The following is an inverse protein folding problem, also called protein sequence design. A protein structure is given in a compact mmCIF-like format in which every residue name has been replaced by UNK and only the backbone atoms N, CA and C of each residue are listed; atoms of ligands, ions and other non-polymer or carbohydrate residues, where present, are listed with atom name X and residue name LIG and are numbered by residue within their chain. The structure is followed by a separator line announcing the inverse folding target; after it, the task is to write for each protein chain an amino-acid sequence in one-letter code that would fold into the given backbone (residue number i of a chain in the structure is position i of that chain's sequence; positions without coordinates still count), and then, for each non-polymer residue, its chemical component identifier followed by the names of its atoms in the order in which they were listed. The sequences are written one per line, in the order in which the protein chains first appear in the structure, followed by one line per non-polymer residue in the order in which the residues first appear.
data_IF_768914028068
#
_entry.id   IF_768914028068
#
_cell.length_a   1.000
_cell.length_b   1.000
_cell.length_c   1.000
_cell.angle_alpha   90.00
_cell.angle_beta   90.00
_cell.angle_gamma   90.00
#
_symmetry.space_group_name_H-M   'P 1'
#
loop_
_entity.id
_entity.type
_entity.pdbx_description
1 polymer ?
#
# COMPACT_ATOMS: atom_id res chain seq x y z
N UNK A 1 -7.40 8.51 -7.34
CA UNK A 1 -5.96 7.61 -8.01
C UNK A 1 -7.17 6.72 -8.43
N UNK A 2 -7.07 6.40 -9.66
CA UNK A 2 -7.72 4.96 -10.44
C UNK A 2 -7.24 4.35 -11.02
N UNK A 3 -7.19 2.83 -10.36
CA UNK A 3 -6.06 1.89 -11.01
C UNK A 3 -7.25 0.81 -11.69
N UNK A 4 -6.65 0.29 -12.85
CA UNK A 4 -7.30 -0.84 -13.37
C UNK A 4 -6.39 -1.82 -13.82
N UNK A 5 -6.79 -3.20 -13.31
CA UNK A 5 -6.17 -4.39 -13.15
C UNK A 5 -6.56 -5.41 -14.77
N UNK A 6 -6.14 -6.21 -15.16
CA UNK A 6 -6.52 -7.68 -15.93
C UNK A 6 -5.56 -8.66 -15.73
N UNK A 7 -6.24 -10.09 -15.60
CA UNK A 7 -5.37 -11.09 -15.73
C UNK A 7 -4.39 -11.06 -14.94
N UNK A 8 -4.74 -10.55 -13.44
CA UNK A 8 -3.15 -10.56 -12.51
C UNK A 8 -3.66 -11.84 -11.28
N UNK A 9 -3.07 -12.71 -10.77
CA UNK A 9 -3.40 -14.07 -10.46
C UNK A 9 -4.56 -14.27 -10.65
N UNK A 10 -5.20 -14.33 -9.41
CA UNK A 10 -6.81 -14.48 -9.75
C UNK A 10 -7.64 -13.58 -9.93
N UNK A 11 -7.50 -12.81 -10.14
CA UNK A 11 -8.25 -11.19 -10.94
C UNK A 11 -8.81 -11.39 -12.29
N UNK A 12 -9.16 -11.60 -12.96
CA UNK A 12 -9.57 -11.23 -14.47
C UNK A 12 -10.03 -10.21 -14.58
N UNK A 13 -10.78 -9.10 -14.12
CA UNK A 13 -10.71 -7.65 -14.31
C UNK A 13 -11.24 -7.33 -12.84
N UNK A 14 -10.31 -5.94 -12.45
CA UNK A 14 -10.60 -4.78 -11.35
C UNK A 14 -10.46 -3.85 -11.74
N UNK A 15 -11.37 -2.31 -11.52
CA UNK A 15 -11.96 -1.25 -12.01
C UNK A 15 -11.89 -0.71 -10.65
N UNK A 16 -10.69 0.38 -9.67
CA UNK A 16 -10.25 0.60 -8.31
C UNK A 16 -11.07 2.43 -8.99
N UNK A 17 -11.32 2.90 -7.74
CA UNK A 17 -11.51 4.58 -7.77
C UNK A 17 -11.00 4.26 -6.37
N UNK A 18 -9.67 4.95 -5.59
CA UNK A 18 -9.09 4.81 -4.65
C UNK A 18 -9.72 6.72 -4.49
N UNK A 19 -10.70 6.72 -3.49
CA UNK A 19 -10.62 7.43 -2.80
C UNK A 19 -10.55 7.88 -1.43
N UNK A 20 -10.89 8.30 -0.71
CA UNK A 20 -10.74 8.33 0.82
C UNK A 20 -10.81 7.13 1.84
N UNK A 21 -11.60 6.26 1.18
CA UNK A 21 -11.69 4.91 1.76
C UNK A 21 -12.18 3.74 0.36
N UNK A 22 -11.26 2.56 0.82
CA UNK A 22 -11.86 1.78 -0.09
C UNK A 22 -12.16 0.61 0.80
N UNK A 23 -12.83 -0.53 0.81
CA UNK A 23 -13.24 -1.46 1.26
C UNK A 23 -13.65 -2.36 0.01
N UNK A 24 -12.55 -3.66 0.16
CA UNK A 24 -12.83 -4.92 -0.66
C UNK A 24 -13.31 -6.31 -0.06
N UNK A 25 -13.96 -6.53 -0.53
CA UNK A 25 -14.87 -7.51 0.37
C UNK A 25 -14.84 -8.78 -0.88
N UNK A 26 -14.48 -10.14 0.43
CA UNK A 26 -14.82 -11.06 -0.93
C UNK A 26 -13.99 -12.84 -0.20
N UNK A 27 -14.82 -13.48 -0.29
CA UNK A 27 -14.42 -14.81 0.34
C UNK A 27 -12.85 -15.30 0.10
N UNK A 28 -12.62 -16.34 0.75
CA UNK A 28 -11.05 -16.96 0.86
C UNK A 28 -10.78 -16.99 -0.66
N UNK A 29 -9.27 -16.78 -0.56
CA UNK A 29 -8.40 -17.24 -1.91
C UNK A 29 -9.13 -16.00 -3.23
N UNK A 30 -9.89 -15.20 -3.27
CA UNK A 30 -10.29 -14.30 -4.03
C UNK A 30 -9.68 -13.47 -4.81
N UNK A 31 -8.16 -13.03 -4.20
CA UNK A 31 -7.95 -12.13 -4.91
C UNK A 31 -7.33 -10.72 -3.84
N UNK A 32 -8.07 -10.78 -2.96
CA UNK A 32 -8.29 -9.24 -2.02
C UNK A 32 -6.85 -8.91 -1.52
N UNK A 33 -5.40 -10.11 -1.06
CA UNK A 33 -3.99 -9.80 -1.18
C UNK A 33 -3.60 -9.30 -2.36
N UNK A 34 -3.91 -9.87 -3.15
CA UNK A 34 -3.31 -9.81 -4.44
C UNK A 34 -3.54 -8.28 -5.00
N UNK A 35 -4.78 -7.64 -4.62
CA UNK A 35 -5.06 -6.37 -5.28
C UNK A 35 -4.62 -5.32 -4.12
N UNK A 36 -4.55 -5.78 -2.67
CA UNK A 36 -3.87 -4.93 -1.47
C UNK A 36 -2.48 -4.92 -2.04
N UNK A 37 -1.61 -5.60 -2.41
CA UNK A 37 -0.26 -5.89 -2.70
C UNK A 37 -0.06 -4.81 -3.51
N UNK A 38 -0.75 -5.01 -5.00
CA UNK A 38 -0.61 -4.22 -5.93
C UNK A 38 -1.30 -2.99 -5.74
N UNK A 39 -1.88 -2.00 -4.91
CA UNK A 39 -2.08 -1.11 -4.71
C UNK A 39 -0.92 -0.23 -3.70
N UNK A 40 -0.37 -1.43 -2.91
CA UNK A 40 1.18 -1.00 -2.06
C UNK A 40 2.33 -0.89 -3.34
N UNK A 41 2.17 -1.51 -4.01
CA UNK A 41 3.48 -1.58 -4.92
C UNK A 41 3.44 0.03 -6.04
N UNK A 42 2.19 -0.01 -6.14
CA UNK A 42 2.15 1.34 -7.12
C UNK A 42 2.15 2.42 -6.68
N UNK A 43 1.88 2.60 -5.32
CA UNK A 43 2.28 4.07 -4.09
C UNK A 43 3.68 3.86 -4.13
N UNK A 44 4.03 2.86 -3.83
CA UNK A 44 5.63 2.97 -3.49
C UNK A 44 6.66 2.75 -4.86
N UNK A 45 6.19 2.67 -5.90
CA UNK A 45 6.89 2.72 -7.13
C UNK A 45 7.91 3.68 -7.32
N UNK A 46 7.39 5.20 -6.84
CA UNK A 46 8.48 6.13 -6.71
C UNK A 46 9.82 5.62 -6.55
N UNK A 47 9.80 5.30 -5.33
CA UNK A 47 10.77 5.15 -4.18
C UNK A 47 12.17 3.70 -4.92
N UNK A 48 11.03 2.82 -5.50
CA UNK A 48 12.01 1.39 -6.06
C UNK A 48 12.12 1.95 -7.86
N UNK A 49 11.62 3.07 -8.23
CA UNK A 49 12.81 3.34 -9.48
C UNK A 49 13.77 4.33 -8.91
N UNK A 50 14.23 4.21 -7.96
CA UNK A 50 15.51 5.38 -7.48
C UNK A 50 16.68 4.77 -8.06
N UNK A 51 17.75 5.61 -8.32
CA UNK A 51 18.89 5.20 -9.50
C UNK A 51 19.10 6.45 -10.38
N UNK A 52 20.47 6.20 -11.23
CA UNK A 52 20.39 7.21 -12.05
C UNK A 52 19.74 6.77 -13.45
N UNK A 53 18.90 7.82 -13.98
CA UNK A 53 18.26 7.90 -15.02
C UNK A 53 18.86 9.22 -16.15
N UNK A 54 18.90 8.93 -17.58
CA UNK A 54 19.05 9.82 -18.52
C UNK A 54 18.00 10.85 -19.00
N UNK A 55 18.00 11.94 -18.75
CA UNK A 55 17.79 13.17 -19.63
C UNK A 55 18.59 13.96 -20.30
N UNK A 56 18.71 14.15 -21.78
CA UNK A 56 19.37 14.80 -22.18
C UNK A 56 18.74 16.30 -22.18
N UNK A 57 20.12 17.26 -21.62
CA UNK A 57 19.84 18.72 -21.62
C UNK A 57 21.29 19.47 -22.21
N UNK A 58 20.41 20.55 -22.75
CA UNK A 58 21.82 21.97 -22.95
C UNK A 58 22.09 22.12 -21.85
N UNK A 59 23.21 22.52 -21.34
CA UNK A 59 23.52 22.63 -20.34
C UNK A 59 24.24 24.27 -20.40
N UNK A 60 24.32 25.20 -19.57
CA UNK A 60 25.01 26.66 -20.16
C UNK A 60 26.15 26.30 -18.99
N UNK A 61 27.41 26.87 -19.35
CA UNK A 61 29.05 26.14 -18.48
C UNK A 61 29.02 26.70 -17.31
N UNK A 62 28.96 25.60 -16.44
CA UNK A 62 28.87 25.87 -14.75
C UNK A 62 30.02 26.19 -14.23
N UNK A 63 30.61 26.73 -13.75
CA UNK A 63 31.93 27.21 -12.95
C UNK A 63 31.70 27.12 -11.46
N UNK A 64 33.27 26.18 -10.74
CA UNK A 64 33.45 26.47 -9.63
C UNK A 64 33.11 27.17 -8.77
N UNK A 65 32.24 27.12 -7.24
CA UNK A 65 31.52 27.99 -6.77
C UNK A 65 30.26 28.92 -7.15
N UNK A 66 29.82 28.45 -8.17
CA UNK A 66 28.66 29.28 -8.65
C UNK A 66 27.61 28.36 -8.48
N UNK A 67 26.36 28.93 -7.89
CA UNK A 67 24.96 29.14 -8.26
C UNK A 67 24.64 29.37 -9.40
N UNK A 68 24.07 28.06 -9.88
CA UNK A 68 23.37 28.32 -11.48
C UNK A 68 21.71 27.62 -10.81
N UNK A 69 20.54 28.42 -11.56
CA UNK A 69 19.63 28.34 -11.35
C UNK A 69 18.86 28.21 -12.71
N UNK A 70 18.02 27.28 -13.09
CA UNK A 70 17.86 26.72 -14.15
C UNK A 70 16.45 26.51 -14.06
N UNK A 71 14.99 26.99 -14.95
CA UNK A 71 14.11 26.09 -15.26
C UNK A 71 14.16 25.69 -16.36
N UNK A 72 14.18 24.08 -16.51
CA UNK A 72 14.02 23.03 -17.53
C UNK A 72 12.82 22.34 -17.10
N UNK A 73 12.10 22.42 -18.63
CA UNK A 73 10.90 21.92 -19.30
C UNK A 73 11.16 20.56 -18.90
N UNK A 74 10.77 19.41 -18.69
CA UNK A 74 11.01 17.83 -18.87
C UNK A 74 9.34 17.78 -19.72
N UNK A 75 9.85 16.62 -20.61
CA UNK A 75 8.50 15.77 -21.00
C UNK A 75 8.74 14.65 -20.16
N UNK A 76 7.88 14.04 -19.56
CA UNK A 76 7.67 12.69 -19.06
C UNK A 76 7.89 11.91 -19.86
N UNK A 77 7.06 11.70 -21.06
CA UNK A 77 7.00 10.90 -22.00
C UNK A 77 8.51 11.03 -23.19
N UNK A 78 8.90 11.83 -23.24
CA UNK A 78 10.53 11.21 -23.33
C UNK A 78 11.55 10.76 -22.40
N UNK A 79 10.78 11.50 -21.19
CA UNK A 79 11.96 10.97 -19.97
C UNK A 79 11.69 8.89 -19.80
N UNK A 80 10.40 8.76 -19.90
CA UNK A 80 10.28 7.25 -19.94
C UNK A 80 10.64 6.45 -20.96
N UNK A 81 10.12 7.03 -22.16
CA UNK A 81 10.73 6.49 -23.42
C UNK A 81 12.11 5.79 -23.42
N UNK A 82 13.39 7.02 -23.18
CA UNK A 82 14.27 7.30 -23.26
C UNK A 82 15.10 6.28 -21.66
N UNK A 83 14.57 5.69 -20.89
CA UNK A 83 14.87 5.08 -19.89
C UNK A 83 13.89 3.90 -19.91
N UNK A 84 13.03 3.37 -21.08
CA UNK A 84 12.51 2.61 -21.09
C UNK A 84 12.66 0.90 -20.24
N UNK A 85 14.12 0.70 -20.66
CA UNK A 85 14.74 -0.86 -20.52
C UNK A 85 14.99 -0.47 -18.94
N UNK A 86 15.57 0.39 -17.75
CA UNK A 86 15.61 0.53 -16.98
C UNK A 86 14.38 0.62 -16.22
N UNK A 87 13.20 1.74 -16.47
CA UNK A 87 12.27 1.35 -15.69
C UNK A 87 11.86 0.51 -16.06
N UNK A 88 11.23 -0.67 -16.79
CA UNK A 88 10.65 -1.61 -16.80
C UNK A 88 11.69 -2.68 -16.03
N UNK A 89 12.95 -3.32 -16.36
CA UNK A 89 13.55 -3.71 -15.02
C UNK A 89 13.05 -3.36 -13.55
N UNK A 90 13.81 -2.51 -12.87
CA UNK A 90 13.10 -1.55 -11.53
C UNK A 90 11.96 -2.17 -11.18
N UNK A 91 10.84 -1.73 -12.62
CA UNK A 91 9.22 -1.99 -11.95
C UNK A 91 9.21 -3.37 -11.72
N UNK A 92 10.06 -4.93 -12.57
CA UNK A 92 9.98 -6.08 -12.15
C UNK A 92 10.82 -6.20 -11.21
N UNK A 93 11.96 -5.92 -10.97
CA UNK A 93 12.49 -6.06 -9.33
C UNK A 93 11.53 -5.22 -8.12
N UNK A 94 11.41 -4.61 -8.05
CA UNK A 94 9.49 -3.88 -7.30
C UNK A 94 8.70 -5.02 -7.14
N UNK A 95 8.13 -5.22 -8.48
CA UNK A 95 7.35 -6.22 -8.59
C UNK A 95 7.51 -7.65 -8.02
N UNK A 96 8.65 -8.33 -8.03
CA UNK A 96 9.03 -9.29 -7.32
C UNK A 96 9.29 -9.60 -5.86
N UNK A 97 10.15 -8.24 -5.42
CA UNK A 97 10.28 -7.72 -4.14
C UNK A 97 8.88 -7.80 -3.35
N UNK A 98 7.84 -7.22 -3.55
CA UNK A 98 6.55 -7.36 -2.94
C UNK A 98 6.24 -8.65 -2.98
N UNK A 99 5.91 -9.03 -4.20
CA UNK A 99 5.27 -10.57 -3.85
C UNK A 99 5.94 -11.68 -3.57
N UNK A 100 7.35 -11.37 -3.84
CA UNK A 100 7.96 -12.63 -3.65
C UNK A 100 7.98 -14.04 -4.50
N UNK A 101 7.64 -13.87 -5.81
CA UNK A 101 7.22 -14.55 -6.89
C UNK A 101 8.28 -14.09 -8.23
N UNK A 102 8.09 -15.03 -9.44
CA UNK A 102 8.58 -14.33 -10.42
C UNK A 102 7.31 -13.91 -10.74
N UNK A 103 7.88 -13.22 -12.03
CA UNK A 103 6.77 -11.97 -12.82
C UNK A 103 5.51 -13.37 -13.32
N UNK A 104 6.21 -13.79 -14.48
CA UNK A 104 5.05 -14.84 -14.84
C UNK A 104 4.46 -15.64 -14.06
N UNK A 105 4.32 -15.83 -12.47
CA UNK A 105 3.89 -16.35 -11.70
C UNK A 105 3.07 -15.62 -11.10
N UNK A 106 2.97 -13.99 -11.34
CA UNK A 106 1.96 -12.97 -11.56
C UNK A 106 0.49 -12.74 -12.81
N UNK A 107 1.10 -13.12 -13.53
CA UNK A 107 -0.13 -13.68 -14.92
C UNK A 107 -1.14 -14.49 -14.34
N UNK A 108 -2.32 -14.17 -14.23
CA UNK A 108 -3.51 -14.91 -14.33
C UNK A 108 -3.08 -16.94 -14.98
N UNK A 109 -3.60 -17.73 -14.57
CA UNK A 109 -3.21 -19.26 -14.77
C UNK A 109 -4.38 -19.25 -16.54
N UNK A 110 -3.44 -19.46 -17.26
CA UNK A 110 -3.85 -19.64 -18.88
C UNK A 110 -3.84 -18.73 -19.72
N UNK A 111 -3.83 -17.37 -19.22
CA UNK A 111 -3.17 -15.98 -20.35
C UNK A 111 -1.51 -15.79 -19.89
N UNK A 112 -1.41 -15.33 -21.10
CA UNK A 112 -0.23 -15.34 -21.44
C UNK A 112 0.71 -13.51 -21.69
N UNK A 113 -0.40 -12.97 -20.89
CA UNK A 113 0.14 -11.12 -20.54
C UNK A 113 -1.34 -10.72 -19.65
N UNK A 114 -0.43 -9.98 -18.17
CA UNK A 114 -1.36 -8.94 -17.32
C UNK A 114 -1.03 -7.46 -17.46
N UNK A 115 -2.06 -6.64 -17.62
CA UNK A 115 -1.93 -5.06 -17.82
C UNK A 115 -2.20 -4.76 -16.19
N UNK A 116 -1.66 -3.93 -16.00
CA UNK A 116 -1.79 -3.22 -14.87
C UNK A 116 -2.18 -1.47 -15.02
N UNK A 117 -3.12 -0.56 -15.05
CA UNK A 117 -2.85 0.58 -15.18
C UNK A 117 -3.98 1.14 -14.24
N UNK A 118 -2.59 2.74 -13.92
CA UNK A 118 -2.74 4.02 -13.41
C UNK A 118 -3.29 5.14 -13.79
N UNK A 119 -3.44 5.95 -13.32
CA UNK A 119 -4.25 7.50 -14.46
C UNK A 119 -2.56 7.65 -15.08
N UNK A 120 -1.47 7.50 -14.47
CA UNK A 120 0.09 7.87 -15.38
C UNK A 120 0.23 6.97 -16.10
N UNK A 121 0.68 5.84 -15.61
CA UNK A 121 1.15 4.76 -16.39
C UNK A 121 0.37 3.21 -16.81
N UNK A 122 0.94 2.47 -17.75
CA UNK A 122 0.57 1.30 -18.13
C UNK A 122 1.60 0.35 -18.04
N UNK A 123 1.47 -0.60 -17.20
CA UNK A 123 2.50 -2.04 -16.70
C UNK A 123 1.93 -3.32 -17.47
N UNK A 124 2.73 -3.52 -18.83
CA UNK A 124 2.01 -5.06 -19.31
C UNK A 124 3.53 -5.92 -18.57
N UNK A 125 2.79 -7.26 -18.01
CA UNK A 125 3.79 -8.31 -17.87
C UNK A 125 3.38 -9.52 -19.26
N UNK A 126 4.65 -9.89 -19.47
CA UNK A 126 4.02 -11.12 -20.55
C UNK A 126 5.44 -12.18 -20.05
N UNK A 127 4.84 -13.06 -19.86
CA UNK A 127 6.20 -13.86 -19.50
C UNK A 127 7.05 -13.50 -18.45
N UNK A 128 8.46 -13.71 -18.01
CA UNK A 128 9.10 -12.92 -17.18
C UNK A 128 8.85 -11.21 -17.36
N UNK A 129 9.17 -10.82 -18.46
CA UNK A 129 9.46 -9.57 -19.18
C UNK A 129 8.51 -8.38 -18.20
N UNK A 130 8.65 -7.36 -18.07
CA UNK A 130 7.73 -6.26 -18.07
C UNK A 130 7.62 -5.04 -18.45
N UNK A 131 7.17 -4.47 -19.41
CA UNK A 131 6.71 -2.88 -20.31
C UNK A 131 6.14 -1.97 -19.35
N UNK A 132 6.76 -0.61 -19.39
CA UNK A 132 6.36 0.22 -18.92
C UNK A 132 6.30 1.15 -19.86
N UNK A 133 4.75 2.24 -20.44
CA UNK A 133 4.53 3.18 -20.75
C UNK A 133 3.75 4.48 -20.14
N UNK A 134 3.79 5.08 -20.60
CA UNK A 134 2.80 6.44 -20.25
C UNK A 134 1.58 6.48 -20.36
N UNK A 135 0.80 7.10 -19.81
CA UNK A 135 -0.25 7.29 -20.56
C UNK A 135 -0.86 8.94 -21.35
N UNK A 136 0.28 9.79 -20.50
CA UNK A 136 -0.47 10.78 -21.08
C UNK A 136 1.18 11.63 -21.11
N UNK A 137 1.22 12.60 -22.33
CA UNK A 137 1.59 13.47 -22.66
C UNK A 137 2.19 15.00 -22.35
N UNK A 138 2.53 14.70 -20.71
CA UNK A 138 2.65 15.77 -19.88
C UNK A 138 3.96 16.22 -19.70
N UNK A 139 4.21 18.09 -20.06
CA UNK A 139 5.40 18.51 -19.37
C UNK A 139 5.03 19.39 -18.33
N UNK A 140 6.33 19.59 -17.52
CA UNK A 140 6.36 20.41 -16.06
C UNK A 140 7.37 21.13 -16.41
N UNK A 141 7.47 22.29 -15.79
CA UNK A 141 9.07 22.97 -15.75
C UNK A 141 9.43 22.68 -13.75
N UNK A 142 10.76 22.43 -14.12
CA UNK A 142 11.25 22.15 -12.63
C UNK A 142 12.49 23.30 -12.33
N UNK A 143 12.64 24.06 -11.05
CA UNK A 143 13.85 25.02 -10.89
C UNK A 143 14.81 23.92 -10.43
N UNK A 144 15.89 24.17 -10.75
CA UNK A 144 16.80 23.08 -10.33
C UNK A 144 18.32 24.22 -10.32
N UNK A 145 18.89 24.50 -9.38
CA UNK A 145 19.81 24.82 -8.78
C UNK A 145 21.07 23.71 -8.23
N UNK A 146 21.87 24.63 -9.52
CA UNK A 146 23.31 23.52 -9.56
C UNK A 146 24.49 24.15 -8.86
N UNK A 147 25.07 23.66 -7.69
CA UNK A 147 26.35 23.83 -6.92
C UNK A 147 27.34 23.18 -7.35
N UNK A 148 28.47 23.50 -7.89
CA UNK A 148 29.77 23.25 -7.84
C UNK A 148 30.77 23.55 -7.02
N UNK A 149 30.66 22.15 -6.34
CA UNK A 149 31.56 22.44 -4.83
C UNK A 149 33.20 22.37 -4.83
N UNK A 150 34.10 21.73 -6.27
CA UNK A 150 35.41 21.68 -6.09
C UNK A 150 35.93 20.85 -7.35
N UNK A 151 36.85 21.49 -7.69
CA UNK A 151 37.88 20.15 -8.74
C UNK A 151 38.31 19.17 -7.96
N UNK A 152 38.33 18.28 -8.96
CA UNK A 152 38.72 16.83 -8.53
C UNK A 152 38.20 15.62 -7.99
N UNK A 153 36.94 15.59 -7.75
CA UNK A 153 36.01 15.39 -6.55
C UNK A 153 34.56 14.35 -7.55
N UNK A 154 34.75 13.13 -7.39
CA UNK A 154 33.50 12.78 -8.32
C UNK A 154 32.50 12.37 -7.21
N UNK A 155 31.70 13.68 -6.96
CA UNK A 155 30.96 13.78 -6.06
C UNK A 155 29.41 14.10 -6.83
N UNK A 156 28.53 13.20 -6.45
CA UNK A 156 26.83 13.51 -7.08
C UNK A 156 25.90 13.57 -5.66
N UNK A 157 25.20 14.32 -5.25
CA UNK A 157 24.36 14.30 -4.60
C UNK A 157 22.68 15.51 -4.97
N UNK A 158 22.15 14.81 -4.79
CA UNK A 158 20.75 15.60 -5.18
C UNK A 158 19.50 15.32 -4.00
N UNK A 159 18.60 16.70 -3.93
CA UNK A 159 18.07 16.19 -2.99
C UNK A 159 16.73 17.33 -4.18
N UNK A 160 15.12 17.06 -3.50
CA UNK A 160 13.85 18.09 -3.56
C UNK A 160 13.00 18.54 -2.95
N UNK A 161 12.96 19.63 -2.65
CA UNK A 161 12.23 20.84 -1.44
C UNK A 161 11.08 20.67 -1.94
N UNK A 162 9.96 21.29 -1.08
CA UNK A 162 8.65 21.48 -1.01
C UNK A 162 9.15 22.38 -2.74
N UNK A 163 7.81 22.45 -3.15
CA UNK A 163 7.67 23.29 -4.45
C UNK A 163 8.05 22.16 -5.41
N UNK A 164 8.88 21.78 -5.69
CA UNK A 164 10.14 20.94 -6.82
C UNK A 164 11.06 21.34 -7.08
N UNK A 165 11.93 22.33 -6.39
CA UNK A 165 12.79 23.06 -6.24
C UNK A 165 14.12 22.05 -6.02
N UNK A 166 15.20 21.61 -7.37
CA UNK A 166 15.68 20.20 -6.86
C UNK A 166 17.05 20.86 -6.70
N UNK A 167 18.57 20.84 -5.59
CA UNK A 167 19.23 21.24 -5.84
C UNK A 167 20.15 19.59 -6.24
N UNK A 168 21.17 19.95 -6.41
CA UNK A 168 22.26 19.20 -7.12
C UNK A 168 23.69 19.74 -6.86
N UNK A 169 24.28 19.05 -6.19
CA UNK A 169 25.79 19.38 -5.67
C UNK A 169 26.62 18.28 -6.27
N UNK A 170 27.24 18.98 -7.23
CA UNK A 170 28.91 18.18 -7.93
C UNK A 170 29.86 18.77 -8.37
N UNK A 171 30.77 17.57 -8.58
CA UNK A 171 31.86 17.93 -8.46
C UNK A 171 32.32 18.46 -10.02
N UNK A 172 33.20 17.18 -10.62
CA UNK A 172 33.43 17.38 -11.97
C UNK A 172 32.67 16.97 -12.99
N UNK A 173 31.65 15.69 -12.80
CA UNK A 173 30.78 15.50 -13.70
C UNK A 173 29.44 16.27 -13.32
N UNK A 174 29.97 17.73 -14.05
CA UNK A 174 28.37 18.65 -13.90
C UNK A 174 26.83 17.85 -14.78
N UNK A 175 27.47 17.36 -16.12
CA UNK A 175 25.75 16.97 -17.06
C UNK A 175 25.58 15.60 -16.35
N UNK A 176 26.90 15.06 -16.24
CA UNK A 176 26.16 13.38 -15.85
C UNK A 176 25.01 13.49 -14.64
N UNK A 177 25.95 14.31 -13.74
CA UNK A 177 25.00 14.45 -12.04
C UNK A 177 23.83 15.32 -12.51
N UNK A 178 23.81 16.25 -13.17
CA UNK A 178 22.28 17.03 -13.32
C UNK A 178 21.47 16.26 -13.91
N UNK A 179 21.49 15.54 -15.36
CA UNK A 179 20.96 14.79 -16.03
C UNK A 179 20.28 13.59 -15.34
N UNK A 180 21.25 13.15 -14.49
CA UNK A 180 20.76 11.89 -13.40
C UNK A 180 19.40 12.38 -12.22
N UNK A 181 19.50 13.49 -11.90
CA UNK A 181 19.52 13.81 -10.36
C UNK A 181 18.17 14.44 -11.28
N UNK A 182 17.75 15.80 -12.29
CA UNK A 182 16.41 15.60 -12.64
C UNK A 182 15.69 14.95 -13.44
N UNK A 183 16.19 13.82 -13.93
CA UNK A 183 15.32 12.40 -14.16
C UNK A 183 14.51 12.06 -13.33
N UNK A 184 15.60 11.72 -12.48
CA UNK A 184 15.04 10.62 -11.28
C UNK A 184 13.88 11.61 -10.35
N UNK A 185 14.47 12.94 -10.17
CA UNK A 185 13.56 13.76 -9.32
C UNK A 185 12.37 14.34 -10.03
N UNK A 186 12.23 14.40 -11.16
CA UNK A 186 11.18 14.49 -11.74
C UNK A 186 9.97 13.30 -12.32
N UNK A 187 10.65 11.99 -12.57
CA UNK A 187 9.90 10.88 -12.58
C UNK A 187 9.01 10.48 -10.95
N UNK A 188 10.16 10.97 -9.93
CA UNK A 188 9.04 10.81 -8.84
C UNK A 188 8.33 11.74 -8.32
N UNK A 189 8.21 12.98 -8.95
CA UNK A 189 7.23 13.86 -8.95
C UNK A 189 6.62 13.51 -9.46
N UNK A 190 6.72 13.24 -11.34
CA UNK A 190 5.45 12.72 -12.03
C UNK A 190 5.03 11.56 -11.38
N UNK A 191 5.23 10.31 -10.73
CA UNK A 191 4.56 9.53 -10.42
C UNK A 191 3.71 9.25 -9.26
N UNK A 192 4.67 10.12 -8.47
CA UNK A 192 4.10 9.91 -6.83
C UNK A 192 3.06 11.34 -6.50
N UNK A 193 1.79 10.21 -5.95
CA UNK A 193 1.01 11.43 -5.41
C UNK A 193 0.78 11.94 -4.33
N UNK A 194 1.02 12.68 -3.51
CA UNK A 194 1.46 13.22 -1.96
C UNK A 194 0.99 13.11 -0.76
N UNK A 195 -1.18 13.08 -1.73
CA UNK A 195 -1.62 12.84 -0.70
C UNK A 195 -2.18 11.24 -0.30
N UNK A 196 -1.63 10.47 -0.91
CA UNK A 196 -1.39 9.00 -0.83
C UNK A 196 -0.17 8.10 -0.67
N UNK A 197 1.03 9.05 -0.28
CA UNK A 197 2.30 8.46 -0.34
C UNK A 197 2.45 9.39 1.19
N UNK A 198 3.19 8.90 2.78
CA UNK A 198 3.73 7.70 2.39
C UNK A 198 2.67 6.60 2.76
N UNK A 199 2.73 5.22 2.53
CA UNK A 199 2.16 3.85 3.05
C UNK A 199 2.25 3.02 3.98
N UNK A 200 1.77 2.78 4.62
CA UNK A 200 1.89 1.53 5.24
C UNK A 200 0.94 0.00 4.91
N UNK A 201 1.21 -1.19 4.87
CA UNK A 201 0.90 -2.33 4.43
C UNK A 201 0.60 -3.20 5.93
N UNK A 202 -0.67 -3.46 6.21
CA UNK A 202 -0.45 -3.75 7.71
C UNK A 202 -1.42 -5.58 7.07
N UNK A 203 -0.52 -6.57 7.11
CA UNK A 203 -1.08 -8.10 7.12
C UNK A 203 -1.82 -8.50 8.24
N UNK A 204 -2.75 -8.22 8.72
CA UNK A 204 -3.11 -8.33 10.41
C UNK A 204 -3.51 -9.43 10.62
N UNK A 205 -3.83 -10.94 9.64
CA UNK A 205 -3.58 -12.11 9.68
C UNK A 205 -2.63 -12.67 10.35
N UNK A 206 -0.99 -12.00 9.85
CA UNK A 206 -0.06 -12.77 10.17
C UNK A 206 1.00 -11.70 11.17
N UNK A 207 0.28 -10.54 11.27
CA UNK A 207 0.90 -10.08 12.57
C UNK A 207 0.67 -10.39 13.99
N UNK A 208 -0.61 -10.82 13.87
CA UNK A 208 -1.02 -11.86 15.73
C UNK A 208 0.62 -12.55 15.41
N UNK A 209 1.31 -13.55 14.76
CA UNK A 209 2.09 -14.25 14.93
C UNK A 209 3.23 -13.90 14.98
N UNK A 210 3.85 -12.81 14.52
CA UNK A 210 4.96 -11.74 14.85
C UNK A 210 5.20 -11.31 16.46
N UNK A 211 4.22 -11.37 17.13
CA UNK A 211 3.93 -10.35 18.92
C UNK A 211 4.31 -11.81 19.52
N UNK A 212 4.02 -13.08 19.13
CA UNK A 212 4.65 -14.20 19.57
C UNK A 212 5.93 -14.35 19.81
N UNK A 213 6.90 -13.56 19.10
CA UNK A 213 8.27 -13.82 19.42
C UNK A 213 8.73 -12.60 20.44
N UNK A 214 9.16 -13.28 21.58
CA UNK A 214 9.62 -12.43 22.76
C UNK A 214 11.25 -11.11 22.62
N UNK A 215 10.80 -11.00 21.78
CA UNK A 215 11.93 -10.08 21.09
C UNK A 215 12.04 -9.12 19.54
N UNK A 216 11.44 -8.76 19.43
CA UNK A 216 11.03 -7.03 18.94
C UNK A 216 12.92 -6.44 19.14
N UNK A 217 12.95 -6.71 20.17
CA UNK A 217 14.38 -5.60 20.73
C UNK A 217 15.31 -6.48 19.81
N UNK A 218 15.18 -7.51 19.35
CA UNK A 218 16.53 -8.43 18.53
C UNK A 218 16.39 -7.97 16.93
N UNK A 219 15.56 -7.27 16.84
CA UNK A 219 15.40 -7.35 15.32
C UNK A 219 15.08 -6.20 14.85
N UNK A 220 15.74 -4.86 15.37
CA UNK A 220 16.02 -3.26 15.34
C UNK A 220 17.03 -3.14 14.40
N UNK A 221 18.30 -4.60 13.68
CA UNK A 221 19.01 -4.68 13.51
C UNK A 221 17.79 -6.16 12.15
N UNK A 222 17.95 -6.20 10.53
CA UNK A 222 17.49 -6.72 10.25
C UNK A 222 18.27 -7.81 9.82
N UNK A 223 18.18 -8.92 10.17
CA UNK A 223 19.07 -10.31 9.46
C UNK A 223 18.51 -10.43 8.52
N UNK A 224 19.16 -9.84 7.58
CA UNK A 224 19.45 -9.98 6.07
C UNK A 224 19.20 -11.71 5.91
N UNK A 225 18.62 -12.29 5.82
CA UNK A 225 18.20 -13.82 4.75
C UNK A 225 17.55 -14.18 6.13
N UNK A 226 16.38 -14.61 6.34
CA UNK A 226 15.40 -15.77 7.05
C UNK A 226 14.43 -15.32 5.56
N UNK A 227 14.14 -16.06 4.40
CA UNK A 227 13.04 -16.47 3.85
C UNK A 227 11.74 -15.90 4.65
N UNK A 228 11.24 -15.15 4.96
CA UNK A 228 9.89 -14.87 5.62
C UNK A 228 9.28 -15.01 4.42
N UNK A 229 8.30 -16.03 3.95
CA UNK A 229 7.24 -16.98 2.79
C UNK A 229 6.73 -15.52 2.18
N UNK A 230 6.29 -14.19 2.92
CA UNK A 230 5.58 -12.99 2.35
C UNK A 230 6.34 -11.84 2.90
N UNK A 231 6.97 -10.99 1.29
CA UNK A 231 7.67 -10.02 1.94
C UNK A 231 7.42 -8.85 2.45
N UNK A 232 6.15 -8.42 3.15
CA UNK A 232 5.12 -7.05 3.15
C UNK A 232 4.82 -7.62 4.98
N UNK A 233 5.05 -9.01 5.25
CA UNK A 233 4.62 -8.87 6.73
C UNK A 233 5.02 -8.26 7.77
N UNK A 234 5.91 -7.50 7.98
CA UNK A 234 6.99 -6.86 8.30
C UNK A 234 7.73 -5.21 8.19
N UNK A 235 6.06 -5.08 7.15
CA UNK A 235 6.71 -3.54 6.53
C UNK A 235 6.28 -2.39 7.50
N UNK A 236 5.54 -2.87 8.81
CA UNK A 236 4.57 -1.93 9.16
C UNK A 236 5.94 -1.74 10.90
N UNK A 237 6.75 -2.04 11.08
CA UNK A 237 7.80 -1.97 11.55
C UNK A 237 8.59 -0.48 11.40
N UNK A 238 8.28 -0.19 10.21
CA UNK A 238 9.18 0.77 9.86
C UNK A 238 8.36 2.28 9.93
N UNK A 239 7.04 2.11 10.94
CA UNK A 239 6.36 3.28 11.33
C UNK A 239 5.93 3.49 12.58
N UNK A 240 6.51 2.06 13.52
CA UNK A 240 5.96 2.54 14.96
C UNK A 240 6.70 2.99 15.97
N UNK A 241 5.97 4.57 16.48
CA UNK A 241 6.66 5.48 16.84
C UNK A 241 6.31 5.46 18.60
N UNK A 242 7.75 5.09 19.28
CA UNK A 242 8.30 5.15 20.57
C UNK A 242 7.16 6.07 21.54
N UNK A 243 6.85 5.55 22.47
CA UNK A 243 5.79 6.71 23.71
C UNK A 243 5.00 7.01 23.30
N UNK A 244 4.30 5.98 22.76
CA UNK A 244 2.52 6.43 22.14
C UNK A 244 1.62 5.35 23.21
N UNK A 245 0.75 6.19 23.90
CA UNK A 245 -0.61 4.77 24.87
C UNK A 245 -1.67 5.41 23.60
N UNK A 246 -2.61 4.19 24.41
CA UNK A 246 -3.96 4.41 23.51
C UNK A 246 -4.77 2.99 24.44
N UNK A 247 -5.84 3.00 24.21
CA UNK A 247 -7.17 2.06 24.34
C UNK A 247 -7.57 1.03 23.81
N UNK A 248 -7.06 -0.13 23.59
CA UNK A 248 -8.07 -1.18 22.86
C UNK A 248 -9.04 -1.94 23.85
N UNK A 249 -9.59 -2.29 23.37
CA UNK A 249 -11.06 -2.87 24.10
C UNK A 249 -10.74 -3.29 25.83
N UNK A 250 -10.89 -2.06 26.05
CA UNK A 250 -10.41 -1.78 27.38
C UNK A 250 -8.91 -1.69 28.41
N UNK A 251 -8.20 -1.99 27.33
CA UNK A 251 -6.89 -2.53 27.93
C UNK A 251 -5.90 -1.38 27.17
N UNK A 252 -4.74 -0.64 28.22
CA UNK A 252 -4.17 0.48 27.84
C UNK A 252 -2.69 -0.40 27.27
N UNK A 253 -2.52 0.12 26.34
CA UNK A 253 -1.28 -0.45 25.25
C UNK A 253 -0.33 0.91 25.48
N UNK A 254 1.12 0.41 25.84
CA UNK A 254 2.23 1.20 25.83
C UNK A 254 3.07 0.97 25.06
N UNK A 255 3.70 1.49 24.03
CA UNK A 255 5.13 1.77 23.23
C UNK A 255 5.79 2.25 23.95
N UNK A 256 7.30 1.43 24.40
CA UNK A 256 7.58 1.83 25.67
C UNK A 256 9.07 2.94 24.67
N UNK A 257 9.85 3.59 25.38
CA UNK A 257 10.89 4.28 24.63
C UNK A 257 11.68 3.80 23.69
N UNK A 258 11.96 1.98 24.44
CA UNK A 258 13.02 0.92 23.64
C UNK A 258 11.55 -0.29 22.82
N UNK A 259 10.74 0.43 22.09
CA UNK A 259 10.17 -0.26 21.35
C UNK A 259 9.26 -1.54 21.87
N UNK A 260 9.10 -1.91 22.91
CA UNK A 260 8.48 -2.71 24.06
C UNK A 260 7.03 -2.59 23.84
N UNK A 261 6.17 -3.21 24.00
CA UNK A 261 4.60 -3.18 23.82
C UNK A 261 4.03 -4.03 25.24
N UNK A 262 3.59 -2.80 26.05
CA UNK A 262 3.72 -3.35 27.46
C UNK A 262 1.63 -3.02 27.04
N UNK A 263 0.87 -4.29 28.33
CA UNK A 263 -0.45 -4.01 27.97
C UNK A 263 -0.86 -4.11 29.46
N UNK A 264 -1.75 -3.51 29.41
CA UNK A 264 -1.60 -3.37 31.28
C UNK A 264 -3.74 -3.42 31.12
N UNK A 265 -4.11 -3.78 32.29
CA UNK A 265 -6.10 -3.33 32.51
C UNK A 265 -5.76 -3.31 33.94
N UNK A 266 -6.55 -1.88 34.50
CA UNK A 266 -7.27 -2.19 35.98
C UNK A 266 -5.68 -1.68 36.33
N UNK A 267 -4.77 -0.42 35.80
CA UNK A 267 -3.24 -0.16 36.19
C UNK A 267 -2.24 -1.41 36.28
N UNK A 268 -2.94 -2.59 36.01
CA UNK A 268 -1.87 -3.71 36.07
C UNK A 268 -1.03 -4.46 34.75
N UNK A 269 -0.01 -4.81 35.09
CA UNK A 269 0.52 -5.02 33.41
C UNK A 269 0.02 -6.32 33.75
N UNK A 270 -0.49 -6.79 32.55
CA UNK A 270 -0.51 -8.02 31.66
C UNK A 270 0.36 -8.92 31.21
N UNK A 271 0.44 -10.25 31.56
CA UNK A 271 1.48 -10.50 30.65
C UNK A 271 1.47 -10.76 29.00
N UNK A 272 2.52 -10.93 28.38
CA UNK A 272 1.73 -11.05 27.04
C UNK A 272 1.71 -11.98 26.31
N UNK A 273 2.07 -12.94 27.22
CA UNK A 273 1.41 -14.23 26.70
C UNK A 273 -0.26 -14.69 26.83
N UNK A 274 -1.00 -14.10 27.69
CA UNK A 274 -2.04 -13.89 28.42
C UNK A 274 -3.30 -13.23 27.87
N UNK A 275 -2.33 -11.88 26.61
CA UNK A 275 -2.66 -11.05 26.05
C UNK A 275 -3.19 -11.36 24.90
N UNK A 276 -4.97 -10.92 24.60
CA UNK A 276 -5.61 -11.96 23.56
C UNK A 276 -4.90 -11.58 21.68
N UNK A 277 -5.01 -12.43 21.35
CA UNK A 277 -4.31 -12.14 19.53
C UNK A 277 -4.92 -11.39 18.91
N UNK A 278 -6.23 -10.99 19.41
CA UNK A 278 -7.28 -9.65 18.30
C UNK A 278 -6.87 -8.34 18.92
N UNK A 279 -6.61 -8.33 19.98
CA UNK A 279 -5.72 -7.11 20.86
C UNK A 279 -4.39 -7.01 20.27
N UNK A 280 -3.67 -8.16 19.91
CA UNK A 280 -1.96 -7.21 19.17
C UNK A 280 -2.56 -7.45 17.94
N UNK A 281 -3.14 -8.00 16.92
CA UNK A 281 -3.17 -7.74 15.62
C UNK A 281 -3.39 -6.49 15.18
N UNK A 282 -4.81 -5.71 16.67
CA UNK A 282 -5.15 -4.33 15.92
C UNK A 282 -3.85 -3.01 16.59
N UNK A 283 -3.02 -3.32 17.38
CA UNK A 283 -2.00 -2.68 17.81
C UNK A 283 -1.09 -1.85 16.98
N UNK A 284 -0.94 -2.80 15.80
CA UNK A 284 -0.23 -2.25 14.66
C UNK A 284 -0.64 -1.00 13.58
N UNK A 285 -2.42 -1.23 13.94
CA UNK A 285 -3.15 -0.96 13.05
C UNK A 285 -3.48 0.62 13.56
N UNK A 286 -3.53 0.30 15.35
CA UNK A 286 -3.79 1.70 16.05
C UNK A 286 -2.37 2.19 15.73
N UNK A 287 -1.36 1.81 15.84
CA UNK A 287 -0.21 2.65 15.47
C UNK A 287 -0.19 3.37 14.34
N UNK A 288 -0.14 2.54 13.06
CA UNK A 288 -0.17 3.36 11.60
C UNK A 288 -0.97 4.69 11.83
N UNK A 289 -2.82 4.43 12.14
CA UNK A 289 -3.73 5.32 12.30
C UNK A 289 -3.00 6.51 12.79
N UNK A 290 -2.35 6.36 14.13
CA UNK A 290 -2.11 7.55 15.19
C UNK A 290 -0.84 8.41 14.46
N UNK A 291 -0.41 7.56 13.84
CA UNK A 291 1.52 8.42 12.86
C UNK A 291 1.10 9.43 12.36
N UNK A 292 1.44 10.50 12.22
CA UNK A 292 1.39 11.68 11.60
C UNK A 292 2.40 11.79 10.11
N UNK A 293 2.80 10.57 9.95
CA UNK A 293 3.76 10.62 8.44
C UNK A 293 2.72 9.92 7.76
N UNK A 294 2.44 9.19 8.18
CA UNK A 294 1.47 8.29 6.60
C UNK A 294 0.41 9.15 6.33
N UNK A 295 -0.10 8.84 5.47
CA UNK A 295 -1.48 9.31 4.32
C UNK A 295 -2.23 8.80 3.83
N UNK A 296 -1.70 7.27 3.99
CA UNK A 296 -2.18 5.95 3.38
C UNK A 296 -1.80 4.58 4.36
N UNK A 297 -3.16 4.08 4.77
CA UNK A 297 -3.06 2.88 5.54
C UNK A 297 -3.50 1.44 5.14
N UNK A 298 -3.09 0.74 4.28
CA UNK A 298 -3.46 -0.40 4.28
C UNK A 298 -3.67 -1.36 5.04
N UNK A 299 -5.16 -2.31 5.15
CA UNK A 299 -4.93 -3.41 5.92
C UNK A 299 -5.93 -4.51 6.13
N UNK A 300 -5.14 -5.32 6.20
CA UNK A 300 -5.76 -6.49 5.52
C UNK A 300 -6.49 -7.54 6.56
N UNK A 301 -7.41 -7.83 6.31
CA UNK A 301 -8.12 -8.96 6.78
C UNK A 301 -8.29 -8.81 8.74
N UNK A 302 -8.75 -7.52 8.74
CA UNK A 302 -8.63 -7.01 10.45
C UNK A 302 -9.63 -7.97 11.44
N UNK A 303 -10.47 -8.42 10.46
CA UNK A 303 -11.39 -9.35 11.76
C UNK A 303 -10.70 -10.64 11.88
N UNK A 304 -9.75 -10.85 11.74
CA UNK A 304 -9.69 -12.68 11.47
C UNK A 304 -9.38 -13.11 13.12
N UNK A 305 -9.02 -12.67 13.94
CA UNK A 305 -9.05 -13.28 15.32
C UNK A 305 -9.99 -12.11 16.28
N UNK A 306 -10.98 -11.66 15.28
CA UNK A 306 -11.91 -11.00 16.68
C UNK A 306 -13.35 -11.59 16.81
N UNK A 307 -14.08 -11.59 17.74
CA UNK A 307 -15.94 -11.98 17.50
C UNK A 307 -16.22 -10.86 16.72
N UNK A 308 -17.60 -10.84 16.29
CA UNK A 308 -18.29 -10.11 15.58
C UNK A 308 -18.48 -8.79 16.25
N UNK A 309 -18.78 -8.66 17.59
CA UNK A 309 -19.12 -7.28 18.14
C UNK A 309 -17.80 -6.61 18.29
N UNK A 310 -16.19 -6.72 18.72
CA UNK A 310 -15.19 -6.62 18.34
C UNK A 310 -14.49 -6.16 16.91
N UNK A 311 -15.40 -6.70 15.78
CA UNK A 311 -15.37 -6.48 14.17
C UNK A 311 -16.29 -5.15 13.96
N UNK A 312 -17.33 -4.89 14.44
CA UNK A 312 -17.98 -3.85 14.34
C UNK A 312 -17.56 -2.52 15.63
N UNK A 313 -17.06 -2.56 16.56
CA UNK A 313 -15.83 -1.49 17.15
C UNK A 313 -14.47 -1.24 16.14
N UNK A 314 -14.38 -2.20 15.52
CA UNK A 314 -13.06 -1.97 14.71
C UNK A 314 -13.18 -1.57 13.20
N UNK A 315 -14.84 -1.64 13.26
CA UNK A 315 -15.72 -0.85 11.59
C UNK A 315 -15.73 0.43 11.98
N UNK A 316 -16.51 1.26 12.83
CA UNK A 316 -16.42 1.98 13.77
C UNK A 316 -15.37 2.89 13.51
N UNK A 317 -14.13 2.59 14.31
CA UNK A 317 -12.77 3.53 14.57
C UNK A 317 -12.37 3.32 13.17
N UNK A 318 -12.69 2.93 12.39
CA UNK A 318 -11.95 2.74 10.94
C UNK A 318 -12.72 3.79 10.34
N UNK A 319 -14.09 3.96 10.12
CA UNK A 319 -15.04 4.72 9.74
C UNK A 319 -14.44 5.76 10.23
N UNK A 320 -14.51 6.63 11.50
CA UNK A 320 -14.62 7.62 11.78
C UNK A 320 -12.71 8.04 11.78
N UNK A 321 -11.86 7.27 11.24
CA UNK A 321 -10.46 8.04 10.18
C UNK A 321 -11.15 8.78 9.30
N UNK A 322 -10.48 9.91 9.70
CA UNK A 322 -10.44 10.85 8.55
C UNK A 322 -9.26 12.13 8.36
N UNK A 323 -8.32 11.29 8.94
CA UNK A 323 -6.49 12.10 8.67
C UNK A 323 -6.00 11.05 7.44
N UNK A 324 -6.26 10.41 7.39
CA UNK A 324 -5.56 8.97 6.30
C UNK A 324 -6.69 8.71 5.46
N UNK A 325 -6.03 8.34 4.17
CA UNK A 325 -6.71 7.24 3.25
C UNK A 325 -6.73 5.94 3.87
N UNK A 326 -7.70 5.27 3.44
CA UNK A 326 -7.88 3.86 4.05
C UNK A 326 -8.34 2.59 2.46
N UNK A 327 -7.19 1.61 2.82
CA UNK A 327 -7.70 0.38 1.96
C UNK A 327 -7.76 -0.72 2.34
N UNK A 328 -8.88 -1.06 2.81
CA UNK A 328 -9.05 -2.20 3.75
C UNK A 328 -9.54 -3.39 2.45
N UNK A 329 -9.46 -4.83 3.01
CA UNK A 329 -9.30 -5.87 2.53
C UNK A 329 -10.35 -6.83 3.67
N UNK A 330 -11.06 -7.63 3.14
CA UNK A 330 -12.05 -8.05 4.35
C UNK A 330 -12.77 -9.46 3.73
N UNK A 331 -13.33 -10.37 4.26
CA UNK A 331 -14.17 -11.54 4.51
C UNK A 331 -15.28 -11.03 5.34
N UNK A 332 -15.19 -10.34 6.43
CA UNK A 332 -16.48 -10.18 6.76
C UNK A 332 -17.67 -9.00 6.77
N UNK A 333 -18.69 -9.27 5.84
CA UNK A 333 -19.33 -8.47 5.60
C UNK A 333 -19.58 -7.26 6.68
N UNK A 334 -19.47 -7.15 8.14
CA UNK A 334 -19.83 -6.28 8.90
C UNK A 334 -18.99 -5.52 8.92
N UNK A 335 -17.81 -5.15 8.47
CA UNK A 335 -16.69 -4.22 8.28
C UNK A 335 -17.18 -3.36 7.21
N UNK A 336 -17.86 -3.56 6.09
CA UNK A 336 -17.88 -2.85 5.20
C UNK A 336 -19.54 -2.05 5.57
N UNK A 337 -20.21 -2.83 6.09
CA UNK A 337 -21.92 -2.28 6.39
C UNK A 337 -21.45 -1.43 7.40
N UNK A 338 -20.82 -1.73 8.44
CA UNK A 338 -20.47 -0.97 9.55
C UNK A 338 -19.57 0.70 9.42
N UNK A 339 -18.63 0.81 8.19
CA UNK A 339 -17.84 1.74 7.90
C UNK A 339 -18.74 2.25 7.32
N UNK A 340 -20.21 1.98 6.25
CA UNK A 340 -20.73 3.35 5.62
C UNK A 340 -21.78 3.52 6.59
N UNK A 341 -22.40 2.72 7.89
CA UNK A 341 -23.29 3.13 8.62
C UNK A 341 -23.24 3.98 9.20
N UNK A 342 -22.03 4.17 9.51
CA UNK A 342 -21.38 4.96 11.01
C UNK A 342 -20.69 6.40 10.03
N UNK A 343 -19.76 5.76 8.86
CA UNK A 343 -18.68 6.45 7.94
C UNK A 343 -19.57 7.67 7.18
N UNK A 344 -18.89 8.55 7.05
CA UNK A 344 -19.06 9.35 5.56
C UNK A 344 -19.29 8.40 4.47
N UNK A 345 -20.38 8.67 3.78
CA UNK A 345 -20.41 7.60 2.69
C UNK A 345 -19.56 8.62 1.18
N UNK A 346 -19.25 9.92 1.37
CA UNK A 346 -18.41 10.75 0.39
C UNK A 346 -17.43 10.32 0.22
N UNK A 347 -16.79 9.56 -0.69
CA UNK A 347 -14.87 8.98 -0.83
C UNK A 347 -14.94 7.93 -0.47
N UNK A 348 -16.39 6.95 0.46
CA UNK A 348 -16.40 5.42 -0.02
C UNK A 348 -16.37 5.20 -1.11
N UNK A 349 -16.23 3.71 -1.17
CA UNK A 349 -15.78 2.67 -2.44
C UNK A 349 -15.96 1.39 -1.45
N UNK A 350 -17.18 0.74 -1.66
CA UNK A 350 -17.07 -0.66 -1.27
C UNK A 350 -17.46 -1.67 -3.09
N UNK A 351 -16.05 -2.38 -2.53
CA UNK A 351 -16.48 -3.31 -3.87
C UNK A 351 -16.28 -4.64 -3.23
N UNK A 352 -16.70 -5.55 -4.41
CA UNK A 352 -16.93 -7.55 -4.10
C UNK A 352 -16.19 -7.88 -5.00
N UNK A 353 -15.37 -9.11 -4.99
CA UNK A 353 -14.55 -9.82 -6.08
C UNK A 353 -15.75 -10.89 -6.19
N UNK A 354 -16.65 -10.59 -7.31
CA UNK A 354 -17.41 -11.65 -7.85
C UNK A 354 -16.81 -12.78 -9.72
N UNK A 355 -16.21 -13.83 -9.02
CA UNK A 355 -15.61 -14.93 -10.25
C UNK A 355 -14.40 -14.35 -10.56
N UNK A 356 -13.44 -13.49 -9.75
CA UNK A 356 -12.24 -12.83 -10.28
C UNK A 356 -12.34 -11.45 -10.82
N UNK A 357 -13.48 -10.84 -10.81
CA UNK A 357 -14.50 -9.70 -11.53
C UNK A 357 -14.47 -8.64 -9.97
N UNK A 358 -13.93 -7.66 -10.04
CA UNK A 358 -14.27 -6.43 -9.12
C UNK A 358 -15.27 -5.72 -9.54
N UNK A 359 -16.35 -6.07 -8.36
CA UNK A 359 -18.01 -5.49 -8.61
C UNK A 359 -17.73 -4.10 -7.81
N UNK A 360 -18.22 -2.66 -7.97
CA UNK A 360 -18.87 -2.30 -7.14
C UNK A 360 -19.82 -2.34 -6.14
N UNK A 361 -19.88 -2.24 -5.10
CA UNK A 361 -21.88 -2.22 -4.33
C UNK A 361 -22.19 -0.57 -4.02
N UNK A 362 -23.14 -0.40 -4.10
CA UNK A 362 -23.63 1.01 -4.49
C UNK A 362 -23.76 0.90 -2.73
N UNK A 363 -23.82 2.26 -2.03
CA UNK A 363 -24.16 2.87 -0.71
C UNK A 363 -25.02 3.89 -0.98
N UNK A 364 -26.39 3.41 -0.53
CA UNK A 364 -27.39 4.53 -0.49
C UNK A 364 -27.45 5.54 0.54
N UNK A 365 -28.00 6.83 0.64
CA UNK A 365 -27.97 7.95 1.30
C UNK A 365 -27.48 7.89 3.49
N UNK A 366 -29.11 6.66 3.39
CA UNK A 366 -28.52 6.06 4.51
C UNK A 366 -27.81 5.30 5.01
N UNK A 367 -26.71 5.01 4.04
CA UNK A 367 -25.54 4.24 4.38
C UNK A 367 -25.82 2.83 4.22
N UNK A 368 -26.80 2.17 3.91
CA UNK A 368 -27.31 1.28 3.13
C UNK A 368 -26.32 0.43 2.50
N UNK A 369 -25.64 -0.93 2.16
CA UNK A 369 -25.01 -1.48 1.38
C UNK A 369 -25.59 -2.00 0.86
N UNK A 370 -25.39 -2.02 -0.98
CA UNK A 370 -26.37 -3.13 -1.90
C UNK A 370 -25.66 -5.15 -1.38
N UNK A 371 -26.93 -5.56 -1.30
CA UNK A 371 -26.48 -7.12 -1.12
C UNK A 371 -25.41 -7.56 -1.95
N UNK A 372 -24.02 -8.05 -1.05
CA UNK A 372 -23.21 -9.20 -1.33
C UNK A 372 -23.86 -10.18 -2.10
N UNK A 373 -22.99 -10.48 -3.24
CA UNK A 373 -23.68 -11.61 -4.14
C UNK A 373 -23.19 -12.87 -4.03
N UNK A 374 -21.44 -12.50 -3.15
CA UNK A 374 -20.97 -13.94 -2.88
C UNK A 374 -20.96 -14.65 -1.54
N UNK A 375 -21.38 -13.89 -0.39
CA UNK A 375 -21.46 -14.14 0.76
C UNK A 375 -23.24 -14.25 1.25
N UNK A 376 -23.97 -13.90 1.11
CA UNK A 376 -25.46 -13.46 1.47
C UNK A 376 -26.15 -14.96 0.73
N UNK A 377 -26.29 -15.64 -0.02
CA UNK A 377 -27.08 -16.82 -1.14
C UNK A 377 -25.90 -18.01 -0.13
N UNK A 378 -24.77 -17.88 0.22
CA UNK A 378 -24.13 -19.45 0.68
C UNK A 378 -24.77 -19.29 1.91
N UNK A 379 -24.80 -18.37 2.91
CA UNK A 379 -25.39 -17.87 4.13
C UNK A 379 -27.15 -18.34 4.33
N UNK A 380 -27.65 -17.65 2.91
CA UNK A 380 -29.58 -18.44 3.39
C UNK A 380 -29.26 -19.86 2.97
N UNK A 381 -28.62 -20.37 1.77
CA UNK A 381 -28.67 -21.53 1.42
C UNK A 381 -27.88 -22.24 2.58
N UNK A 382 -27.07 -21.94 3.59
CA UNK A 382 -26.67 -22.81 5.09
C UNK A 382 -28.11 -22.87 5.87
N UNK A 383 -28.57 -21.76 5.92
CA UNK A 383 -29.88 -21.29 6.90
C UNK A 383 -30.97 -22.47 6.69
N UNK A 384 -31.23 -22.48 5.04
CA UNK A 384 -32.61 -23.44 4.55
C UNK A 384 -31.94 -24.49 4.78
N UNK A 385 -30.77 -24.93 4.75
CA UNK A 385 -30.33 -26.54 4.82
C UNK A 385 -30.20 -26.83 6.34
N UNK A 386 -30.31 -25.83 7.32
CA UNK A 386 -30.16 -26.00 8.57
C UNK A 386 -31.73 -26.38 9.06
N UNK A 387 -33.11 -25.52 8.45
CA UNK A 387 -34.11 -25.80 8.72
C UNK A 387 -34.99 -27.09 8.16
N UNK A 388 -34.33 -27.39 7.02
CA UNK A 388 -34.74 -28.75 6.25
C UNK A 388 -34.28 -29.90 7.07
N UNK A 389 -33.17 -30.09 7.54
CA UNK A 389 -32.61 -31.09 8.77
C UNK A 389 -33.95 -30.84 9.85
N UNK A 390 -33.93 -29.80 10.55
CA UNK A 390 -35.00 -29.65 11.56
C UNK A 390 -36.31 -30.65 11.25
N UNK A 391 -36.59 -29.95 10.16
CA UNK A 391 -38.18 -30.99 9.69
C UNK A 391 -37.83 -32.31 10.01
N UNK A 392 -37.19 -32.88 9.56
CA UNK A 392 -37.01 -33.98 9.13
C UNK A 392 -36.79 -34.87 10.49
N UNK A 393 -35.99 -34.63 11.40
CA UNK A 393 -35.92 -34.81 13.05
C UNK A 393 -37.47 -34.94 13.33
N UNK A 394 -38.12 -33.70 13.07
CA UNK A 394 -40.16 -33.89 13.80
C UNK A 394 -40.77 -34.65 13.55
N UNK A 395 -40.53 -35.47 12.51
CA UNK A 395 -41.54 -36.42 11.85
C UNK A 395 -40.74 -37.93 12.60
N UNK A 396 -39.48 -37.98 13.33
CA UNK A 396 -39.22 -39.24 13.72
C UNK A 396 -39.74 -39.34 15.25
N UNK A 397 -40.48 -38.48 15.48
CA UNK A 397 -41.65 -39.06 17.29
C UNK A 397 -42.52 -38.78 16.95
#
# INVERSE_FOLDING_TARGET
MKIGIKSIGPIKEANIDFHDKVVIVGGNSTGKTFISILVYFLLTLPSMLSGPLKYKLELPAIEVNNEVSLEVPVSFKELIEENKDIISKRTGEGLKSVFGVNIKELIRFQDNESVIKSDKIKIVLHGDDVDVETKIDERANFNVTVVKISAGFQTCSSTSGPEGKIVVITGDRVEECLENSLAYHSLVKFLMEPSYYPVAFLSTERIASAFYLPNLNKLILPPVSASLGKPLIADFLKYIIPGVKFELFGHEVEVSKDFSIRVSKEEREVNPSLVSTGIYQLIPVELALRNPILRTVIIEEPEINLHVDAQIEVAKRLANENTKKLFITTHSEWIPMFIAKVGKTEGLRIYEIVEGVLEERKVDEEGFVETFKTIFPKANKGIEELFQEVSKVSEIK
#
